data_IF_591418136709
#
_entry.id   IF_591418136709
#
_cell.length_a   1.000
_cell.length_b   1.000
_cell.length_c   1.000
_cell.angle_alpha   90.00
_cell.angle_beta   90.00
_cell.angle_gamma   90.00
#
_symmetry.space_group_name_H-M   'P 1'
#
loop_
_entity.id
_entity.type
_entity.pdbx_description
1 polymer ?
#
# COMPACT_ATOMS: atom_id res chain seq x y z
N UNK A 1 -19.19 28.74 7.45
CA UNK A 1 -20.23 28.56 6.15
C UNK A 1 -19.26 27.09 5.36
N UNK A 2 -20.36 25.93 5.11
CA UNK A 2 -20.24 25.07 4.23
C UNK A 2 -19.62 25.35 2.71
N UNK A 3 -17.91 25.99 2.36
CA UNK A 3 -18.32 26.02 1.09
C UNK A 3 -18.32 25.45 0.43
N UNK A 4 -18.37 25.70 -0.98
CA UNK A 4 -19.07 25.34 -1.99
C UNK A 4 -18.08 24.19 -2.89
N UNK A 5 -17.54 22.58 -2.41
CA UNK A 5 -16.17 21.94 -2.45
C UNK A 5 -16.20 21.36 -3.91
N UNK A 6 -17.78 21.89 -4.92
CA UNK A 6 -17.86 20.48 -5.96
C UNK A 6 -16.21 20.04 -6.55
N UNK A 7 -15.91 21.10 -7.11
CA UNK A 7 -14.60 21.31 -7.50
C UNK A 7 -13.77 20.42 -7.31
N UNK A 8 -13.41 20.41 -6.04
CA UNK A 8 -12.14 19.80 -5.30
C UNK A 8 -12.98 18.14 -5.23
N UNK A 9 -14.00 18.06 -4.94
CA UNK A 9 -14.68 16.93 -4.36
C UNK A 9 -14.47 15.69 -5.63
N UNK A 10 -15.41 16.26 -6.28
CA UNK A 10 -15.55 15.47 -8.39
C UNK A 10 -13.68 15.35 -8.76
N UNK A 11 -13.57 16.54 -8.62
CA UNK A 11 -11.58 16.32 -9.25
C UNK A 11 -10.74 15.02 -8.05
N UNK A 12 -11.25 14.98 -7.19
CA UNK A 12 -10.25 14.17 -5.95
C UNK A 12 -10.58 12.94 -6.51
N UNK A 13 -11.68 12.38 -6.41
CA UNK A 13 -12.36 11.37 -7.02
C UNK A 13 -11.80 10.84 -8.20
N UNK A 14 -11.86 11.41 -8.79
CA UNK A 14 -10.97 10.64 -10.60
C UNK A 14 -9.53 10.88 -10.46
N UNK A 15 -9.01 11.98 -9.84
CA UNK A 15 -7.23 12.22 -9.25
C UNK A 15 -6.82 10.85 -8.02
N UNK A 16 -7.96 10.53 -7.40
CA UNK A 16 -7.71 9.51 -6.45
C UNK A 16 -7.23 8.15 -7.32
N UNK A 17 -8.04 7.54 -8.08
CA UNK A 17 -8.45 6.60 -8.96
C UNK A 17 -6.69 6.62 -9.75
N UNK A 18 -6.51 7.54 -10.15
CA UNK A 18 -5.08 7.52 -10.98
C UNK A 18 -4.04 7.46 -9.97
N UNK A 19 -3.58 7.62 -9.22
CA UNK A 19 -2.95 7.93 -8.04
C UNK A 19 -2.66 6.20 -7.31
N UNK A 20 -3.82 5.87 -7.51
CA UNK A 20 -3.62 4.28 -6.98
C UNK A 20 -3.16 3.23 -8.26
N UNK A 21 -3.80 3.73 -9.01
CA UNK A 21 -3.29 3.30 -10.81
C UNK A 21 -1.57 2.99 -10.66
N UNK A 22 -1.02 4.28 -10.21
CA UNK A 22 0.35 4.46 -10.24
C UNK A 22 0.84 3.64 -9.19
N UNK A 23 0.54 3.92 -8.11
CA UNK A 23 1.15 3.29 -6.61
C UNK A 23 1.41 1.96 -6.75
N UNK A 24 0.46 1.31 -7.65
CA UNK A 24 0.53 -0.38 -7.60
C UNK A 24 1.20 -0.52 -8.82
N UNK A 25 1.41 0.14 -10.00
CA UNK A 25 2.10 0.08 -11.16
C UNK A 25 4.10 0.44 -10.25
N UNK A 26 4.04 1.89 -9.36
CA UNK A 26 5.55 1.71 -8.96
C UNK A 26 5.80 0.62 -7.91
N UNK A 27 4.57 -0.27 -7.35
CA UNK A 27 4.66 -1.19 -6.68
C UNK A 27 5.35 -2.36 -7.42
N UNK A 28 4.70 -2.76 -8.53
CA UNK A 28 5.30 -3.87 -9.71
C UNK A 28 6.72 -3.55 -9.97
N UNK A 29 6.94 -2.08 -10.49
CA UNK A 29 7.83 -1.66 -11.15
C UNK A 29 8.92 -2.11 -10.64
N UNK A 30 9.16 -2.06 -9.39
CA UNK A 30 10.54 -1.98 -8.15
C UNK A 30 11.63 -2.78 -8.30
N UNK A 31 10.80 -4.35 -9.56
CA UNK A 31 11.88 -5.07 -9.68
C UNK A 31 13.45 -4.67 -10.56
N UNK A 32 12.87 -3.53 -11.60
CA UNK A 32 13.24 -3.29 -12.65
C UNK A 32 13.76 -2.18 -13.16
N UNK A 33 12.93 -1.29 -12.21
CA UNK A 33 12.90 -0.08 -12.68
C UNK A 33 12.89 0.98 -10.97
N UNK A 34 13.24 2.30 -11.01
CA UNK A 34 13.10 3.02 -9.59
C UNK A 34 11.05 2.91 -9.12
N UNK A 35 11.29 2.14 -8.33
CA UNK A 35 9.49 1.88 -7.65
C UNK A 35 10.03 0.85 -6.16
N UNK A 36 8.75 -0.09 -5.80
CA UNK A 36 8.59 -0.48 -4.37
C UNK A 36 7.89 -0.35 -3.87
N UNK A 37 7.98 -1.45 -2.97
CA UNK A 37 7.14 -1.32 -1.91
C UNK A 37 6.89 -0.21 -1.08
N UNK A 38 7.92 0.76 -0.89
CA UNK A 38 8.01 1.81 0.02
C UNK A 38 7.45 3.09 -0.57
N UNK A 39 7.90 3.11 -1.73
CA UNK A 39 7.01 4.73 -2.94
C UNK A 39 5.61 4.37 -2.83
N UNK A 40 5.32 2.98 -3.15
CA UNK A 40 3.82 2.51 -3.79
C UNK A 40 3.05 2.76 -2.78
N UNK A 41 3.48 2.77 -1.28
CA UNK A 41 2.79 2.55 0.37
C UNK A 41 2.35 4.15 0.39
N UNK A 42 3.72 4.63 -0.11
CA UNK A 42 3.34 6.60 0.23
C UNK A 42 2.42 7.02 -0.41
N UNK A 43 2.62 6.88 -1.67
CA UNK A 43 1.42 6.96 -2.49
C UNK A 43 0.22 6.47 -2.68
N UNK A 44 -0.30 5.28 -2.22
CA UNK A 44 -1.85 5.34 -1.91
C UNK A 44 -1.82 6.03 -0.30
N UNK A 45 -0.94 6.12 0.53
CA UNK A 45 -1.70 7.00 1.72
C UNK A 45 -1.87 8.05 1.22
N UNK A 46 -1.14 8.52 0.11
CA UNK A 46 -1.24 10.13 -0.12
C UNK A 46 -2.34 10.43 -1.04
N UNK A 47 -2.96 9.35 -1.64
CA UNK A 47 -4.34 9.19 -2.38
C UNK A 47 -5.42 8.73 -1.19
N UNK A 48 -5.37 8.02 -0.03
CA UNK A 48 -6.51 8.41 1.09
C UNK A 48 -6.80 9.81 1.58
N UNK A 49 -5.16 10.13 1.56
CA UNK A 49 -5.08 11.84 2.01
C UNK A 49 -5.81 12.72 1.53
N UNK A 50 -5.27 12.56 0.29
CA UNK A 50 -6.28 13.72 -0.70
C UNK A 50 -7.74 13.42 -0.69
N UNK A 51 -8.33 12.44 -0.50
CA UNK A 51 -9.94 11.84 0.15
C UNK A 51 -10.75 12.39 1.26
N UNK A 52 -8.97 12.44 2.41
CA UNK A 52 -9.32 12.64 3.58
C UNK A 52 -9.32 14.91 3.70
N UNK A 53 -8.64 15.12 2.78
CA UNK A 53 -8.73 16.66 2.12
C UNK A 53 -10.35 17.40 1.71
N UNK A 54 -10.74 16.40 1.01
CA UNK A 54 -11.77 16.79 0.13
C UNK A 54 -12.93 16.42 0.49
N UNK A 55 -13.25 15.22 1.68
CA UNK A 55 -13.76 15.06 2.19
C UNK A 55 -13.56 14.89 3.92
N UNK A 56 -15.06 14.16 4.88
CA UNK A 56 -14.73 14.64 6.27
C UNK A 56 -13.89 13.24 6.49
N UNK A 57 -13.40 12.92 7.89
CA UNK A 57 -12.69 11.63 8.49
C UNK A 57 -13.47 10.51 8.08
N UNK A 58 -14.83 11.18 8.69
CA UNK A 58 -16.36 9.62 8.75
C UNK A 58 -16.48 9.33 7.50
N UNK A 59 -16.51 10.15 6.92
CA UNK A 59 -16.85 9.72 4.81
C UNK A 59 -15.53 8.99 4.69
N UNK A 60 -14.69 8.93 4.87
CA UNK A 60 -13.88 8.25 4.12
C UNK A 60 -13.63 7.20 5.26
N UNK A 61 -14.20 7.12 6.39
CA UNK A 61 -13.60 6.04 7.15
C UNK A 61 -15.02 4.75 6.79
N UNK A 62 -15.62 5.49 6.25
CA UNK A 62 -16.88 4.64 5.65
C UNK A 62 -16.68 3.62 4.77
N UNK A 63 -15.92 4.38 3.70
CA UNK A 63 -15.16 4.12 2.41
C UNK A 63 -14.37 3.26 2.45
N UNK A 64 -13.41 3.12 3.49
CA UNK A 64 -12.46 2.29 3.74
C UNK A 64 -12.62 1.93 5.43
N UNK A 65 -13.30 0.92 6.01
CA UNK A 65 -13.30 0.68 6.70
C UNK A 65 -12.52 -0.30 7.39
N UNK A 66 -11.17 0.27 7.63
CA UNK A 66 -9.73 -0.74 7.69
C UNK A 66 -9.29 0.12 8.91
N UNK A 67 -8.89 -0.61 9.85
CA UNK A 67 -7.82 -0.44 11.61
C UNK A 67 -6.39 -0.61 10.44
N UNK A 68 -5.71 0.53 10.56
CA UNK A 68 -4.34 0.81 9.70
C UNK A 68 -3.31 0.13 10.89
N UNK A 69 -3.42 -0.32 12.25
CA UNK A 69 -2.90 -0.84 13.31
C UNK A 69 -2.73 -2.73 12.60
N UNK A 70 -3.95 -2.80 12.35
CA UNK A 70 -3.82 -4.13 11.87
C UNK A 70 -3.46 -4.46 10.68
N UNK A 71 -3.38 -3.24 9.64
CA UNK A 71 -2.81 -3.53 8.91
C UNK A 71 -1.21 -3.38 8.44
N UNK A 72 -0.46 -3.39 9.72
CA UNK A 72 0.80 -2.98 10.06
C UNK A 72 1.24 -4.47 10.63
N UNK A 73 0.20 -4.78 11.27
CA UNK A 73 0.44 -6.15 12.18
C UNK A 73 0.50 -6.90 10.53
N UNK A 74 -0.26 -7.22 10.01
CA UNK A 74 -0.51 -7.86 8.16
C UNK A 74 1.01 -8.02 7.88
N UNK A 75 1.47 -6.56 7.44
CA UNK A 75 2.81 -6.53 6.56
C UNK A 75 3.80 -7.11 7.14
N UNK A 76 3.87 -6.15 8.70
CA UNK A 76 5.00 -7.30 9.43
C UNK A 76 4.74 -9.05 9.21
N UNK A 77 3.73 -9.94 9.34
CA UNK A 77 3.84 -11.01 9.43
C UNK A 77 4.25 -11.30 8.26
N UNK A 78 3.67 -10.67 6.63
CA UNK A 78 4.23 -11.20 5.54
C UNK A 78 5.61 -10.54 5.17
N UNK A 79 6.44 -9.50 6.15
CA UNK A 79 7.89 -9.45 5.92
C UNK A 79 8.50 -10.68 6.21
N UNK A 80 8.54 -10.61 7.83
CA UNK A 80 9.18 -11.61 8.58
C UNK A 80 8.67 -13.34 8.18
N UNK A 81 7.74 -13.35 7.59
CA UNK A 81 6.67 -14.82 7.09
C UNK A 81 7.97 -15.01 6.00
N UNK A 82 7.63 -14.37 5.17
CA UNK A 82 8.66 -14.42 3.81
C UNK A 82 10.58 -14.45 4.00
N UNK A 83 10.26 -14.01 5.25
CA UNK A 83 12.17 -14.23 5.68
C UNK A 83 12.28 -15.30 6.30
N UNK A 84 11.39 -15.95 6.98
CA UNK A 84 11.12 -17.00 8.20
C UNK A 84 11.34 -18.37 6.88
N UNK A 85 10.34 -17.93 6.81
CA UNK A 85 9.90 -18.96 5.27
C UNK A 85 11.28 -19.95 4.58
N UNK A 86 12.63 -19.29 4.49
CA UNK A 86 13.99 -19.79 3.92
C UNK A 86 14.10 -20.72 4.63
N UNK A 87 13.93 -20.74 6.20
CA UNK A 87 14.09 -21.33 7.10
C UNK A 87 13.54 -23.03 6.96
N UNK A 88 12.77 -23.16 6.70
CA UNK A 88 11.62 -24.17 6.62
C UNK A 88 12.58 -25.06 5.25
N UNK A 89 13.60 -24.65 4.52
CA UNK A 89 13.89 -24.88 2.87
C UNK A 89 15.63 -25.06 3.39
N UNK A 90 16.19 -24.75 4.71
CA UNK A 90 17.07 -25.11 5.63
C UNK A 90 18.02 -24.23 4.57
N UNK A 91 17.76 -23.06 3.91
CA UNK A 91 18.83 -21.54 3.37
C UNK A 91 18.79 -20.58 4.86
N UNK A 92 19.94 -19.81 4.56
CA UNK A 92 20.04 -18.51 5.28
C UNK A 92 18.56 -17.58 5.34
N UNK A 93 18.54 -17.13 6.15
CA UNK A 93 17.36 -16.22 6.64
C UNK A 93 17.08 -15.09 5.44
N UNK A 94 16.12 -14.87 4.87
CA UNK A 94 16.08 -13.68 3.94
C UNK A 94 16.76 -14.34 2.75
N UNK A 95 16.80 -15.61 2.19
CA UNK A 95 17.10 -16.56 0.93
C UNK A 95 15.88 -16.23 0.15
N UNK A 96 16.07 -15.36 -0.76
CA UNK A 96 15.11 -15.05 -2.01
C UNK A 96 15.02 -16.26 -2.83
N UNK A 97 14.06 -16.81 -3.68
CA UNK A 97 13.69 -17.40 -4.87
C UNK A 97 12.97 -16.75 -5.64
N UNK A 98 13.45 -16.81 -7.46
CA UNK A 98 12.51 -16.72 -8.34
C UNK A 98 12.14 -17.61 -8.61
N UNK A 99 10.97 -17.30 -9.95
CA UNK A 99 10.08 -18.11 -10.52
C UNK A 99 9.83 -17.44 -10.96
N UNK A 100 8.92 -18.02 -12.59
CA UNK A 100 7.87 -17.86 -13.62
C UNK A 100 6.51 -18.27 -13.36
N UNK A 101 5.53 -17.41 -13.13
CA UNK A 101 4.33 -17.89 -12.64
C UNK A 101 3.19 -17.04 -13.81
N UNK A 102 2.50 -18.00 -14.03
CA UNK A 102 1.38 -17.40 -15.32
C UNK A 102 0.24 -16.99 -14.40
N UNK A 103 0.51 -15.50 -14.70
CA UNK A 103 -1.02 -15.09 -13.88
C UNK A 103 -1.90 -14.40 -14.80
N UNK A 104 -3.26 -14.72 -14.39
CA UNK A 104 -4.49 -14.65 -15.50
C UNK A 104 -4.57 -13.00 -16.28
N UNK A 105 -4.06 -12.28 -15.51
CA UNK A 105 -3.85 -10.75 -16.02
C UNK A 105 -2.80 -10.27 -16.65
N UNK A 106 -1.77 -10.86 -15.86
CA UNK A 106 -0.43 -10.04 -16.39
C UNK A 106 0.62 -10.99 -17.65
N UNK A 107 0.12 -12.34 -17.60
CA UNK A 107 0.72 -13.77 -18.43
C UNK A 107 1.97 -14.16 -18.01
N UNK A 108 2.95 -14.58 -18.28
CA UNK A 108 3.95 -14.95 -17.43
C UNK A 108 4.64 -13.81 -17.24
N UNK A 109 4.50 -14.24 -15.44
CA UNK A 109 5.61 -12.88 -14.95
C UNK A 109 6.57 -13.74 -14.02
N UNK A 110 7.75 -13.18 -14.10
CA UNK A 110 8.60 -13.50 -13.20
C UNK A 110 8.56 -13.10 -11.96
N UNK A 111 8.10 -13.79 -10.73
CA UNK A 111 7.46 -13.52 -9.37
C UNK A 111 8.76 -13.90 -8.62
N UNK A 112 9.51 -13.27 -7.79
CA UNK A 112 10.49 -13.15 -6.59
C UNK A 112 10.02 -13.44 -5.50
N UNK A 113 10.21 -14.09 -4.42
CA UNK A 113 9.71 -13.91 -3.22
C UNK A 113 9.98 -12.77 -2.41
N UNK A 114 10.95 -11.87 -3.23
CA UNK A 114 11.34 -10.48 -2.85
C UNK A 114 10.11 -9.59 -2.78
N UNK A 115 9.17 -10.27 -3.55
CA UNK A 115 7.84 -9.03 -4.03
C UNK A 115 7.07 -9.69 -2.85
N UNK A 116 6.43 -11.04 -1.90
CA UNK A 116 5.95 -10.89 -0.83
C UNK A 116 6.46 -10.32 0.26
N UNK A 117 7.81 -10.14 0.10
CA UNK A 117 8.31 -9.04 1.50
C UNK A 117 8.52 -7.24 1.24
N UNK A 118 8.29 -7.21 0.02
CA UNK A 118 7.75 -5.81 -0.57
C UNK A 118 6.48 -6.04 -0.31
N UNK A 119 5.32 -6.63 -0.55
CA UNK A 119 4.55 -6.42 0.20
C UNK A 119 3.96 -6.16 1.37
N UNK A 120 4.61 -6.71 2.05
CA UNK A 120 4.93 -6.93 3.84
C UNK A 120 4.94 -5.29 4.08
N UNK A 121 6.25 -4.65 3.71
CA UNK A 121 6.95 -3.26 3.53
C UNK A 121 5.58 -1.92 2.99
N UNK A 122 4.65 -2.45 2.03
CA UNK A 122 3.83 -1.73 1.62
C UNK A 122 2.72 -1.69 2.39
N UNK A 123 2.37 -2.69 2.96
CA UNK A 123 1.24 -2.74 3.67
C UNK A 123 1.51 -2.29 5.30
N UNK A 124 2.88 -2.09 5.87
CA UNK A 124 2.90 -0.94 6.67
C UNK A 124 3.44 0.58 6.43
N UNK A 125 3.77 0.48 5.29
CA UNK A 125 3.71 2.20 4.97
C UNK A 125 2.65 2.71 5.79
N UNK A 126 1.67 1.96 4.82
CA UNK A 126 -0.13 2.23 4.53
C UNK A 126 -0.55 2.67 5.94
N UNK A 127 0.26 1.50 6.87
CA UNK A 127 -0.56 1.48 8.01
C UNK A 127 0.12 2.77 8.74
N UNK A 128 1.57 2.65 8.76
CA UNK A 128 2.01 3.74 9.96
C UNK A 128 1.86 5.18 9.27
N UNK A 129 1.63 5.42 7.91
CA UNK A 129 0.97 6.77 7.82
C UNK A 129 -0.10 7.04 7.85
N UNK A 130 -1.36 6.27 7.41
CA UNK A 130 -2.65 6.42 7.95
C UNK A 130 -2.66 6.49 9.54
N UNK A 131 -1.84 6.16 10.11
CA UNK A 131 -2.35 5.81 11.63
C UNK A 131 -1.76 7.10 12.12
N UNK A 132 -0.25 7.92 11.74
CA UNK A 132 0.07 9.37 12.07
C UNK A 132 -0.81 10.02 11.52
N UNK A 133 -1.67 10.17 10.14
CA UNK A 133 -2.48 11.32 9.79
C UNK A 133 -3.73 11.31 10.41
N UNK A 134 -4.40 10.27 10.93
CA UNK A 134 -5.95 10.04 11.65
C UNK A 134 -5.54 10.43 12.80
N UNK A 135 -4.48 9.68 13.79
CA UNK A 135 -4.01 10.50 14.92
C UNK A 135 -4.03 12.17 15.75
N UNK A 136 -3.45 12.45 14.22
CA UNK A 136 -3.45 14.17 14.06
C UNK A 136 -4.46 14.38 14.22
N UNK A 137 -5.78 14.12 13.21
CA UNK A 137 -6.28 14.83 12.66
C UNK A 137 -7.36 14.67 13.52
N UNK A 138 -7.47 13.40 14.47
CA UNK A 138 -8.73 13.27 15.45
C UNK A 138 -8.23 14.06 16.83
N UNK A 139 -7.23 14.53 16.92
CA UNK A 139 -6.93 15.26 18.07
C UNK A 139 -7.24 16.76 18.31
N UNK A 140 -8.31 16.87 17.90
CA UNK A 140 -9.50 18.13 18.87
C UNK A 140 -11.17 17.44 19.04
#
# INVERSE_FOLDING_TARGET
>A
MKTNDVILQTTSKVVFFIIILFAIHLFFAGHYHPGGGFVGGLMTSGAIVLLLLAFDIKTVAKGFPIDYKILIGIGLLFAIGTAAGSLIFNVPFFTHVFGDVYLPLFGETSLHTAMLFDLGVYLVVIGVTMTIIQTIGESE
#
